data_IF_973359226080
#
_entry.id   IF_973359226080
#
_cell.length_a   1.000
_cell.length_b   1.000
_cell.length_c   1.000
_cell.angle_alpha   90.00
_cell.angle_beta   90.00
_cell.angle_gamma   90.00
#
_symmetry.space_group_name_H-M   'P 1'
#
loop_
_entity.id
_entity.type
_entity.pdbx_description
1 polymer ?
#
# COMPACT_ATOMS: atom_id res chain seq x y z
N UNK A 1 29.66 -66.43 -57.80
CA UNK A 1 28.53 -65.34 -57.05
C UNK A 1 29.94 -64.75 -56.35
N UNK A 2 31.36 -65.05 -56.23
CA UNK A 2 31.82 -64.55 -55.08
C UNK A 2 32.56 -63.64 -56.19
N UNK A 3 32.84 -63.17 -57.06
CA UNK A 3 33.32 -62.27 -57.82
C UNK A 3 32.89 -60.53 -57.98
N UNK A 4 31.28 -61.02 -57.90
CA UNK A 4 30.28 -59.84 -57.75
C UNK A 4 30.24 -59.02 -56.49
N UNK A 5 30.82 -59.86 -55.87
CA UNK A 5 30.30 -59.21 -54.12
C UNK A 5 31.94 -57.97 -54.07
N UNK A 6 32.94 -58.29 -54.60
CA UNK A 6 34.14 -57.37 -54.72
C UNK A 6 34.13 -56.37 -55.43
N UNK A 7 33.47 -56.71 -56.09
CA UNK A 7 33.69 -55.21 -57.24
C UNK A 7 32.55 -53.81 -56.42
N UNK A 8 31.18 -54.59 -55.90
CA UNK A 8 30.67 -53.81 -54.88
C UNK A 8 31.52 -52.35 -54.21
N UNK A 9 32.13 -53.32 -53.60
CA UNK A 9 32.75 -52.91 -52.11
C UNK A 9 33.98 -51.93 -52.74
N UNK A 10 34.37 -51.74 -53.60
CA UNK A 10 35.48 -50.96 -54.09
C UNK A 10 35.01 -49.94 -55.01
N UNK A 11 34.00 -49.91 -55.41
CA UNK A 11 32.99 -48.59 -55.67
C UNK A 11 32.38 -47.78 -54.71
N UNK A 12 31.81 -48.55 -53.88
CA UNK A 12 31.77 -48.04 -52.64
C UNK A 12 32.34 -46.94 -51.75
N UNK A 13 33.76 -47.59 -51.60
CA UNK A 13 35.15 -46.82 -51.03
C UNK A 13 35.47 -45.52 -51.49
N UNK A 14 35.53 -45.28 -52.98
CA UNK A 14 35.61 -44.83 -53.91
C UNK A 14 35.02 -43.50 -53.51
N UNK A 15 33.59 -43.75 -53.46
CA UNK A 15 32.45 -42.88 -53.46
C UNK A 15 32.89 -41.96 -51.96
N UNK A 16 33.22 -42.56 -50.97
CA UNK A 16 33.42 -42.19 -49.39
C UNK A 16 34.55 -40.93 -49.42
N UNK A 17 35.84 -41.25 -50.25
CA UNK A 17 36.39 -40.75 -50.37
C UNK A 17 36.34 -39.16 -51.24
N UNK A 18 35.42 -39.32 -52.38
CA UNK A 18 35.30 -38.03 -52.68
C UNK A 18 34.39 -37.05 -52.52
N UNK A 19 33.59 -37.47 -51.19
CA UNK A 19 32.50 -36.34 -50.42
C UNK A 19 33.46 -35.90 -49.22
N UNK A 20 34.90 -36.12 -49.13
CA UNK A 20 35.75 -35.36 -47.93
C UNK A 20 36.72 -34.49 -48.83
N UNK A 21 36.78 -34.63 -50.25
CA UNK A 21 37.68 -33.54 -50.68
C UNK A 21 36.84 -32.07 -50.62
N UNK A 22 35.55 -31.93 -50.46
CA UNK A 22 35.00 -30.90 -51.03
C UNK A 22 34.24 -30.05 -49.53
N UNK A 23 35.19 -30.64 -48.54
CA UNK A 23 34.67 -30.27 -46.98
C UNK A 23 35.67 -28.97 -46.56
N UNK A 24 37.09 -28.91 -47.53
CA UNK A 24 37.72 -28.37 -47.57
C UNK A 24 37.59 -26.73 -47.69
N UNK A 25 36.52 -25.94 -48.84
CA UNK A 25 36.71 -25.06 -49.01
C UNK A 25 35.48 -24.17 -48.76
N UNK A 26 34.84 -24.81 -47.79
CA UNK A 26 33.59 -23.92 -47.15
C UNK A 26 34.19 -22.22 -46.35
N UNK A 27 33.66 -21.49 -47.07
CA UNK A 27 34.21 -20.34 -46.59
C UNK A 27 33.67 -19.99 -44.89
N UNK A 28 34.70 -20.32 -43.84
CA UNK A 28 34.12 -19.72 -42.81
C UNK A 28 33.68 -18.78 -42.16
N UNK A 29 31.91 -19.08 -42.38
CA UNK A 29 30.64 -18.04 -42.09
C UNK A 29 31.27 -17.56 -40.37
N UNK A 30 31.78 -16.43 -40.34
CA UNK A 30 32.17 -15.71 -39.24
C UNK A 30 30.45 -15.60 -38.32
N UNK A 31 30.68 -16.28 -37.14
CA UNK A 31 29.91 -16.04 -36.44
C UNK A 31 28.96 -14.69 -36.36
N UNK A 32 27.65 -14.44 -36.58
CA UNK A 32 27.31 -13.31 -36.54
C UNK A 32 28.43 -12.72 -34.70
N UNK A 33 28.20 -11.45 -34.51
CA UNK A 33 28.39 -11.05 -33.28
C UNK A 33 27.24 -11.26 -32.37
N UNK A 34 27.97 -11.78 -31.35
CA UNK A 34 27.20 -11.91 -30.20
C UNK A 34 26.13 -10.50 -30.10
N UNK A 35 24.51 -10.98 -30.16
CA UNK A 35 23.48 -9.66 -30.16
C UNK A 35 23.49 -9.59 -28.41
N UNK A 36 23.94 -8.09 -28.40
CA UNK A 36 24.21 -7.46 -27.18
C UNK A 36 22.73 -7.50 -26.35
N UNK A 37 22.97 -8.51 -25.69
CA UNK A 37 21.69 -8.88 -24.15
C UNK A 37 22.08 -7.10 -24.07
N UNK A 38 20.43 -6.43 -24.20
CA UNK A 38 20.20 -5.18 -23.90
C UNK A 38 19.51 -5.52 -22.25
N UNK A 39 20.17 -5.40 -21.35
CA UNK A 39 19.79 -5.66 -19.69
C UNK A 39 18.57 -4.88 -19.75
N UNK A 40 17.61 -5.58 -19.14
CA UNK A 40 16.22 -4.88 -19.05
C UNK A 40 16.23 -3.82 -18.59
N UNK A 41 15.44 -2.96 -18.62
CA UNK A 41 15.84 -1.07 -18.24
C UNK A 41 15.52 -1.15 -16.80
N UNK A 42 16.34 -0.79 -15.60
CA UNK A 42 16.60 -0.68 -14.25
C UNK A 42 15.05 -0.39 -14.26
N UNK A 43 14.15 -1.45 -13.18
CA UNK A 43 12.93 -1.17 -12.72
C UNK A 43 13.58 -0.28 -11.51
N UNK A 44 12.28 0.99 -11.27
CA UNK A 44 12.62 1.75 -10.44
C UNK A 44 12.51 1.47 -8.69
N UNK A 45 12.99 1.69 -7.87
CA UNK A 45 13.50 0.85 -6.89
C UNK A 45 12.37 1.21 -5.63
N UNK A 46 11.86 1.00 -5.22
CA UNK A 46 11.32 1.36 -4.21
C UNK A 46 11.68 1.01 -2.73
N UNK A 47 12.86 0.73 -2.24
CA UNK A 47 13.34 0.24 -0.90
C UNK A 47 14.03 1.47 -0.78
N UNK A 48 14.02 1.76 0.34
CA UNK A 48 14.54 2.46 1.04
C UNK A 48 13.54 3.20 2.62
N UNK A 49 14.35 4.26 3.62
CA UNK A 49 13.09 4.96 4.33
C UNK A 49 12.80 6.60 3.61
N UNK A 50 12.02 6.54 3.61
CA UNK A 50 10.84 7.65 3.17
C UNK A 50 10.21 8.76 4.38
N UNK A 51 10.32 10.02 4.17
CA UNK A 51 8.93 11.18 5.25
C UNK A 51 8.34 11.71 4.03
N UNK A 52 7.15 12.07 4.68
CA UNK A 52 6.21 12.77 3.76
C UNK A 52 5.16 13.22 4.77
N UNK A 53 4.96 14.27 4.12
CA UNK A 53 3.26 15.05 4.30
C UNK A 53 2.13 14.49 3.88
N UNK A 54 1.04 14.68 4.15
CA UNK A 54 -0.45 14.68 3.75
C UNK A 54 -1.36 15.47 4.06
N UNK A 55 -2.08 15.81 3.12
CA UNK A 55 -3.67 16.27 3.60
C UNK A 55 -5.18 15.52 3.48
N UNK A 56 -6.19 16.08 3.99
CA UNK A 56 -6.78 14.73 3.67
C UNK A 56 -8.34 15.50 3.99
N UNK A 57 -9.12 14.48 3.68
CA UNK A 57 -10.66 15.03 4.63
C UNK A 57 -11.23 13.40 4.55
N UNK A 58 -12.13 13.38 6.15
CA UNK A 58 -12.81 12.28 6.77
C UNK A 58 -14.10 12.59 6.53
N UNK A 59 -14.49 11.50 7.02
CA UNK A 59 -16.15 11.54 6.59
C UNK A 59 -16.60 9.93 7.52
N UNK A 60 -17.61 10.34 8.62
CA UNK A 60 -18.03 8.54 9.51
C UNK A 60 -19.12 9.41 9.56
N UNK A 61 -19.78 8.06 9.92
CA UNK A 61 -20.88 7.97 10.99
C UNK A 61 -20.96 7.47 12.31
N UNK A 62 -21.12 8.29 13.42
CA UNK A 62 -21.18 8.10 14.74
C UNK A 62 -22.98 7.53 15.04
N UNK A 63 -22.86 5.93 15.61
CA UNK A 63 -24.03 5.40 15.49
C UNK A 63 -24.21 4.84 17.16
N UNK A 64 -24.89 5.96 17.90
CA UNK A 64 -25.27 5.76 19.09
C UNK A 64 -26.29 4.89 19.58
N UNK A 65 -26.01 3.23 19.63
CA UNK A 65 -27.49 2.28 20.07
C UNK A 65 -27.87 3.16 21.69
N UNK A 66 -28.48 3.87 22.15
CA UNK A 66 -29.39 4.15 22.64
C UNK A 66 -30.96 3.86 23.27
N UNK A 67 -31.21 2.96 23.98
CA UNK A 67 -31.98 2.46 23.99
C UNK A 67 -33.49 3.24 24.35
N UNK A 68 -33.49 4.43 23.25
CA UNK A 68 -34.53 4.92 23.72
C UNK A 68 -34.67 5.92 22.46
N UNK A 69 -33.95 6.37 22.17
CA UNK A 69 -33.47 7.16 20.26
C UNK A 69 -32.17 7.05 19.90
N UNK A 70 -32.17 6.45 19.25
CA UNK A 70 -31.33 6.00 17.95
C UNK A 70 -30.72 7.37 16.81
N UNK A 71 -29.63 8.22 17.89
CA UNK A 71 -29.28 9.29 17.15
C UNK A 71 -27.98 8.36 15.89
N UNK A 72 -27.94 9.40 14.96
CA UNK A 72 -27.08 9.24 14.21
C UNK A 72 -26.66 10.40 13.57
N UNK A 73 -25.22 10.74 13.48
CA UNK A 73 -24.77 12.03 12.93
C UNK A 73 -23.72 11.86 12.35
N UNK A 74 -23.66 12.52 11.07
CA UNK A 74 -22.37 12.84 10.61
C UNK A 74 -21.14 13.53 10.46
N UNK A 75 -19.66 12.96 10.85
CA UNK A 75 -18.79 13.92 11.60
C UNK A 75 -17.96 13.93 10.03
N UNK A 76 -17.47 14.98 10.02
CA UNK A 76 -16.34 15.35 8.98
C UNK A 76 -15.44 16.37 8.85
N UNK A 77 -14.11 16.24 8.45
CA UNK A 77 -13.24 16.99 9.07
C UNK A 77 -12.24 17.21 7.78
N UNK A 78 -11.51 18.62 8.07
CA UNK A 78 -9.98 18.04 6.90
C UNK A 78 -8.90 17.71 8.39
N UNK A 79 -7.68 16.77 7.51
CA UNK A 79 -6.80 16.41 8.13
C UNK A 79 -5.39 16.66 7.54
N UNK A 80 -4.17 16.96 8.54
CA UNK A 80 -2.67 17.29 8.00
C UNK A 80 -2.37 16.05 8.47
N UNK A 81 -1.36 16.06 8.47
CA UNK A 81 -0.35 14.59 8.69
C UNK A 81 1.05 14.57 8.08
N UNK A 82 1.90 14.02 8.95
CA UNK A 82 3.19 13.85 8.60
C UNK A 82 3.35 12.19 8.99
N UNK A 83 4.45 11.71 8.21
CA UNK A 83 4.47 10.04 8.18
C UNK A 83 6.17 9.85 7.90
N UNK A 84 6.60 8.49 8.23
CA UNK A 84 7.73 8.32 7.92
C UNK A 84 7.63 6.41 7.70
N UNK A 85 8.23 6.30 6.90
CA UNK A 85 8.09 4.70 6.58
C UNK A 85 9.63 4.06 6.12
N UNK A 86 9.48 2.81 5.90
CA UNK A 86 10.38 2.06 5.46
C UNK A 86 9.88 1.08 4.74
N UNK A 87 10.97 0.60 3.15
CA UNK A 87 9.57 -0.13 2.19
C UNK A 87 11.09 -1.24 2.10
N UNK A 88 10.73 -2.30 1.81
CA UNK A 88 11.90 -3.22 1.14
C UNK A 88 10.96 -4.17 -0.46
N UNK A 89 12.07 -4.08 -1.03
CA UNK A 89 11.63 -4.32 -2.26
C UNK A 89 12.19 -5.77 -2.86
N UNK A 90 10.87 -6.23 -2.97
CA UNK A 90 12.05 -8.05 -3.74
C UNK A 90 11.30 -8.36 -4.98
N UNK A 91 12.00 -7.96 -6.44
CA UNK A 91 11.59 -8.27 -7.79
C UNK A 91 10.51 -7.03 -7.87
N UNK A 92 9.06 -7.33 -8.09
CA UNK A 92 8.02 -6.53 -8.47
C UNK A 92 7.41 -6.09 -6.67
N UNK A 93 7.79 -6.92 -5.96
CA UNK A 93 6.99 -6.59 -4.62
C UNK A 93 7.52 -5.99 -3.63
N UNK A 94 6.61 -4.99 -2.97
CA UNK A 94 7.15 -3.99 -2.30
C UNK A 94 6.11 -4.23 -0.73
N UNK A 95 7.34 -4.68 0.34
CA UNK A 95 6.51 -4.36 1.81
C UNK A 95 6.99 -3.42 2.52
N UNK A 96 6.24 -3.21 3.05
CA UNK A 96 6.83 -1.61 4.05
C UNK A 96 5.84 -1.60 5.45
N UNK A 97 6.98 -0.63 6.24
CA UNK A 97 6.01 -0.53 7.47
C UNK A 97 6.05 1.38 7.80
N UNK A 98 4.65 1.79 7.81
CA UNK A 98 4.75 2.95 7.93
C UNK A 98 3.97 3.73 9.17
N UNK A 99 4.31 4.50 9.71
CA UNK A 99 3.88 5.47 10.79
C UNK A 99 3.24 6.78 10.37
N UNK A 100 2.10 7.53 11.17
CA UNK A 100 1.59 8.57 10.66
C UNK A 100 1.33 9.11 11.94
N UNK A 101 1.11 10.69 11.68
CA UNK A 101 0.22 11.10 13.01
C UNK A 101 -0.25 12.30 12.29
N UNK A 102 -1.27 12.70 12.77
CA UNK A 102 -2.37 13.47 11.54
C UNK A 102 -2.93 14.85 13.05
N UNK A 103 -3.02 15.55 12.93
CA UNK A 103 -3.64 16.64 13.51
C UNK A 103 -5.26 16.79 12.23
N UNK A 104 -6.28 16.85 13.43
CA UNK A 104 -7.53 16.81 12.49
C UNK A 104 -8.62 17.81 13.31
N UNK A 105 -9.69 18.31 12.55
CA UNK A 105 -10.36 19.10 12.60
C UNK A 105 -11.98 18.44 12.67
N UNK A 106 -12.02 17.42 13.34
CA UNK A 106 -12.91 15.85 13.46
C UNK A 106 -13.49 17.30 14.15
N UNK A 107 -14.90 17.92 14.10
CA UNK A 107 -16.33 18.69 15.26
C UNK A 107 -17.54 18.11 14.42
N UNK A 108 -18.07 17.40 15.48
CA UNK A 108 -19.36 16.59 15.54
C UNK A 108 -20.21 17.05 16.65
N UNK A 109 -21.68 17.93 16.30
CA UNK A 109 -22.17 18.34 17.33
C UNK A 109 -23.34 17.48 17.12
N UNK A 110 -24.16 16.60 18.03
CA UNK A 110 -25.61 16.18 17.75
C UNK A 110 -26.15 16.29 19.18
N UNK A 111 -27.42 15.93 19.06
CA UNK A 111 -28.39 15.85 20.42
C UNK A 111 -28.36 14.64 21.23
N UNK A 112 -27.78 14.77 22.40
CA UNK A 112 -27.89 13.76 23.32
C UNK A 112 -29.01 13.98 24.83
N UNK A 113 -30.24 13.58 23.95
CA UNK A 113 -31.09 14.23 25.28
C UNK A 113 -31.68 15.72 25.31
N UNK A 114 -31.32 16.11 26.43
CA UNK A 114 -31.81 17.58 26.74
C UNK A 114 -30.16 18.40 26.65
N UNK A 115 -29.44 18.03 25.98
CA UNK A 115 -27.89 18.58 26.30
C UNK A 115 -27.25 18.37 24.48
N UNK A 116 -26.55 18.91 24.37
CA UNK A 116 -25.76 18.97 23.50
C UNK A 116 -24.38 18.22 23.18
N UNK A 117 -24.14 17.18 22.69
CA UNK A 117 -22.27 16.67 23.36
C UNK A 117 -21.83 17.31 22.03
N UNK A 118 -20.57 17.71 22.21
CA UNK A 118 -19.47 17.91 21.68
C UNK A 118 -18.58 16.46 21.41
N UNK A 119 -17.94 16.74 20.18
CA UNK A 119 -16.99 15.46 19.99
C UNK A 119 -15.84 15.92 19.13
N UNK A 120 -14.39 15.94 19.94
CA UNK A 120 -13.33 16.91 19.25
C UNK A 120 -12.27 15.47 19.32
N UNK A 121 -11.95 14.88 18.41
CA UNK A 121 -10.42 14.34 17.92
C UNK A 121 -9.21 15.29 17.18
N UNK A 122 -8.65 15.95 18.46
CA UNK A 122 -7.25 17.15 17.84
C UNK A 122 -6.66 16.38 17.39
N UNK A 123 -6.46 14.86 17.55
CA UNK A 123 -5.09 13.89 17.16
C UNK A 123 -5.52 12.21 16.50
N UNK A 124 -4.57 12.16 16.00
CA UNK A 124 -5.08 10.45 15.72
C UNK A 124 -3.35 9.82 15.13
N UNK A 125 -2.71 9.02 15.35
CA UNK A 125 -1.70 8.20 14.58
C UNK A 125 -2.15 7.10 14.26
N UNK A 126 -1.30 6.77 13.22
CA UNK A 126 -1.88 4.85 13.07
C UNK A 126 0.21 4.31 12.66
N UNK A 127 -0.01 2.79 12.93
CA UNK A 127 0.68 2.50 12.87
C UNK A 127 0.38 1.22 11.36
N UNK A 128 1.50 0.75 10.34
CA UNK A 128 0.49 0.22 9.51
C UNK A 128 1.19 -0.95 8.88
N UNK A 129 1.28 -1.75 8.31
CA UNK A 129 2.16 -2.54 6.93
C UNK A 129 1.16 -2.61 5.82
N UNK A 130 2.36 -2.40 4.72
CA UNK A 130 1.60 -2.03 3.01
C UNK A 130 2.51 -3.29 2.43
N UNK A 131 1.81 -3.85 1.54
CA UNK A 131 2.26 -4.19 0.81
C UNK A 131 1.64 -4.00 -0.91
N UNK A 132 2.83 -3.55 -1.94
CA UNK A 132 2.61 -3.30 -2.85
C UNK A 132 3.82 -3.86 -4.21
N UNK A 133 3.02 -3.40 -5.32
CA UNK A 133 3.40 -3.91 -6.66
C UNK A 133 4.36 -2.72 -7.04
N UNK A 134 5.11 -3.35 -7.78
CA UNK A 134 6.22 -2.07 -7.74
C UNK A 134 6.02 -1.96 -10.19
N UNK A 135 5.11 -1.73 -10.25
CA UNK A 135 4.91 -1.12 -11.48
C UNK A 135 6.35 -0.40 -12.09
N UNK A 136 7.42 -0.60 -12.39
CA UNK A 136 8.42 0.91 -12.71
C UNK A 136 7.93 1.82 -11.75
N UNK A 137 7.77 3.44 -12.03
CA UNK A 137 7.47 4.50 -10.97
C UNK A 137 6.00 4.61 -10.61
N UNK A 138 5.09 3.47 -10.38
CA UNK A 138 3.96 3.40 -10.76
C UNK A 138 3.77 2.27 -9.14
N UNK A 139 3.16 2.61 -8.22
CA UNK A 139 3.29 1.48 -6.87
C UNK A 139 1.70 1.57 -6.55
N UNK A 140 0.45 0.95 -7.23
CA UNK A 140 -0.66 0.31 -6.53
C UNK A 140 -0.53 -0.46 -5.08
N UNK A 141 -1.02 -0.35 -4.15
CA UNK A 141 -0.68 -0.91 -2.37
C UNK A 141 -2.09 -0.83 -1.39
N UNK A 142 -2.06 -1.88 -0.95
CA UNK A 142 -2.97 -2.24 0.67
C UNK A 142 -1.94 -2.03 2.02
N UNK A 143 -2.71 -1.38 2.45
CA UNK A 143 -2.20 -1.35 4.19
C UNK A 143 -3.32 -1.78 4.99
N UNK A 144 -2.86 -1.77 6.21
CA UNK A 144 -3.32 -2.56 7.57
C UNK A 144 -2.96 -1.91 8.53
N UNK A 145 -3.17 -1.56 9.74
CA UNK A 145 -2.61 -2.07 10.95
C UNK A 145 -3.21 -1.88 12.06
N UNK A 146 -2.34 -0.81 13.20
CA UNK A 146 -3.21 -0.13 14.01
C UNK A 146 -3.58 1.02 14.38
N UNK A 147 -4.50 1.18 14.28
CA UNK A 147 -4.73 2.77 14.70
C UNK A 147 -4.87 3.32 16.71
N UNK A 148 -4.71 4.56 16.53
CA UNK A 148 -4.54 5.13 18.19
C UNK A 148 -4.75 6.41 18.04
N UNK A 149 -5.79 6.91 18.91
CA UNK A 149 -6.35 8.47 19.05
C UNK A 149 -6.70 8.26 20.34
N UNK A 150 -6.97 9.99 20.43
CA UNK A 150 -7.25 10.61 22.02
C UNK A 150 -8.73 11.19 21.40
N UNK A 151 -9.85 10.64 22.40
CA UNK A 151 -11.32 10.57 22.24
C UNK A 151 -11.16 11.88 23.13
N UNK A 152 -11.81 13.44 22.96
CA UNK A 152 -12.20 13.92 24.16
C UNK A 152 -13.57 13.91 24.04
N UNK A 153 -14.22 13.38 24.82
CA UNK A 153 -15.92 14.05 25.00
C UNK A 153 -15.89 14.85 26.32
N UNK A 154 -16.97 16.33 25.85
CA UNK A 154 -17.01 17.19 26.53
C UNK A 154 -18.57 17.13 27.00
N UNK A 155 -19.48 16.82 27.67
CA UNK A 155 -20.17 17.31 28.23
C UNK A 155 -20.40 18.44 29.09
N UNK A 156 -21.26 19.83 28.31
CA UNK A 156 -20.94 20.65 29.09
C UNK A 156 -22.09 21.12 30.72
N UNK A 157 -21.41 21.39 31.92
CA UNK A 157 -21.95 21.18 33.10
C UNK A 157 -21.68 19.60 33.93
N UNK A 158 -21.50 18.56 33.22
CA UNK A 158 -20.87 17.54 33.79
C UNK A 158 -19.17 17.00 34.11
N UNK A 159 -18.68 17.10 33.13
CA UNK A 159 -17.30 16.94 32.90
C UNK A 159 -16.80 16.67 31.91
N UNK A 160 -15.70 16.07 31.09
CA UNK A 160 -14.93 15.86 30.37
C UNK A 160 -14.23 14.74 30.45
N UNK A 161 -13.92 13.43 29.90
CA UNK A 161 -13.21 12.13 30.19
C UNK A 161 -12.25 12.03 28.66
N UNK A 162 -10.70 12.24 29.17
CA UNK A 162 -10.66 11.65 28.00
C UNK A 162 -9.66 10.00 28.57
N UNK A 163 -9.99 9.67 26.87
CA UNK A 163 -9.23 8.40 27.21
C UNK A 163 -8.50 8.43 25.49
N UNK A 164 -7.38 7.25 25.40
CA UNK A 164 -6.79 6.57 24.27
C UNK A 164 -7.04 5.51 23.93
N UNK A 165 -7.44 5.65 22.73
CA UNK A 165 -8.22 4.16 22.31
C UNK A 165 -7.08 3.65 20.98
N UNK A 166 -7.65 2.10 20.95
CA UNK A 166 -6.28 1.54 19.90
C UNK A 166 -7.66 0.79 19.33
N UNK A 167 -7.52 0.55 18.17
CA UNK A 167 -8.70 0.23 16.86
C UNK A 167 -7.63 -0.39 15.73
N UNK A 168 -8.01 -0.92 14.74
CA UNK A 168 -7.84 -1.40 13.26
C UNK A 168 -7.73 0.02 12.24
N UNK A 169 -7.23 -0.33 10.92
CA UNK A 169 -7.27 0.51 9.93
C UNK A 169 -7.04 -0.82 8.92
N UNK A 170 -7.59 -0.52 8.04
CA UNK A 170 -6.74 -1.03 6.54
C UNK A 170 -7.21 -0.31 5.60
N UNK A 171 -6.39 -0.19 4.48
CA UNK A 171 -6.99 0.93 3.11
C UNK A 171 -6.06 -0.02 1.96
N UNK A 172 -6.53 1.48 0.89
CA UNK A 172 -5.74 1.25 -0.52
C UNK A 172 -5.32 2.34 -1.07
N UNK A 173 -4.37 2.77 -1.95
CA UNK A 173 -3.31 3.16 -2.24
C UNK A 173 -2.28 3.37 -3.36
N UNK A 174 -2.04 4.37 -4.25
CA UNK A 174 -1.07 4.52 -5.21
C UNK A 174 -0.26 5.31 -5.07
N UNK A 175 0.98 5.23 -5.46
CA UNK A 175 2.02 6.33 -5.37
C UNK A 175 2.77 5.72 -6.62
N UNK A 176 2.80 7.53 -6.80
CA UNK A 176 3.90 7.44 -8.38
C UNK A 176 4.94 8.43 -8.16
N UNK A 177 5.91 7.91 -8.25
CA UNK A 177 7.26 8.46 -8.53
C UNK A 177 7.70 9.42 -9.76
N UNK A 178 7.53 10.69 -9.22
CA UNK A 178 7.57 12.25 -10.16
C UNK A 178 9.03 12.33 -10.38
N UNK A 179 10.24 12.08 -9.59
CA UNK A 179 11.54 12.04 -9.43
C UNK A 179 12.12 10.76 -8.96
N UNK A 180 13.05 10.99 -8.77
CA UNK A 180 14.06 9.91 -8.13
C UNK A 180 14.04 9.42 -6.69
N UNK A 181 13.83 10.17 -5.70
CA UNK A 181 13.85 10.46 -4.57
C UNK A 181 12.59 11.37 -4.03
N UNK A 182 11.57 11.35 -4.76
CA UNK A 182 10.00 11.84 -4.72
C UNK A 182 8.83 11.08 -4.81
N UNK A 183 7.97 10.80 -4.30
CA UNK A 183 7.06 10.42 -4.71
C UNK A 183 5.34 11.19 -4.52
N UNK A 184 4.47 10.85 -5.01
CA UNK A 184 2.70 11.48 -4.96
C UNK A 184 2.32 10.49 -4.64
N UNK A 185 1.53 10.51 -3.31
CA UNK A 185 0.65 9.57 -2.49
C UNK A 185 -0.62 9.85 -2.60
N UNK A 186 -1.55 9.17 -3.14
CA UNK A 186 -3.16 9.19 -2.53
C UNK A 186 -3.57 7.72 -2.08
N UNK A 187 -4.29 7.90 -0.80
CA UNK A 187 -4.51 6.62 -0.17
C UNK A 187 -6.23 7.09 0.14
N UNK A 188 -6.65 5.87 0.52
CA UNK A 188 -8.14 5.41 1.37
C UNK A 188 -8.15 4.80 2.46
N UNK A 189 -8.19 5.07 3.29
CA UNK A 189 -8.75 4.45 4.57
C UNK A 189 -9.78 4.19 5.54
N UNK A 190 -9.87 2.95 5.68
CA UNK A 190 -11.15 2.74 6.54
C UNK A 190 -10.33 2.73 8.14
N UNK A 191 -10.77 3.39 9.11
CA UNK A 191 -10.89 3.14 10.38
C UNK A 191 -11.42 2.85 11.71
N UNK A 192 -11.27 1.95 12.01
CA UNK A 192 -12.42 1.41 12.90
C UNK A 192 -11.72 1.34 14.58
N UNK A 193 -12.31 2.35 15.88
CA UNK A 193 -11.63 2.28 16.94
C UNK A 193 -12.15 1.52 18.12
N UNK A 194 -13.33 0.58 17.33
CA UNK A 194 -14.21 -0.12 18.43
C UNK A 194 -15.12 0.76 19.00
N UNK A 195 -15.78 0.00 19.74
CA UNK A 195 -16.63 0.60 20.79
C UNK A 195 -16.29 1.04 21.78
N UNK A 196 -17.08 1.97 22.37
CA UNK A 196 -16.72 1.93 24.34
C UNK A 196 -18.07 2.36 25.07
N UNK A 197 -17.63 1.98 26.70
CA UNK A 197 -18.98 2.51 27.47
C UNK A 197 -18.66 3.53 27.87
N UNK A 198 -19.21 5.10 27.57
CA UNK A 198 -19.12 6.16 28.20
C UNK A 198 -20.02 6.00 29.54
N UNK A 199 -19.22 5.73 31.00
CA UNK A 199 -19.70 5.32 32.12
C UNK A 199 -19.45 6.96 32.53
N UNK A 200 -19.11 8.32 32.39
CA UNK A 200 -19.15 9.54 32.80
C UNK A 200 -20.55 10.24 31.76
N UNK A 201 -21.01 9.42 31.10
CA UNK A 201 -22.29 10.51 30.68
C UNK A 201 -23.64 10.64 30.85
N UNK A 202 -23.91 10.35 32.25
CA UNK A 202 -24.49 10.18 33.39
C UNK A 202 -25.96 8.87 33.01
N UNK A 203 -25.88 8.04 31.74
CA UNK A 203 -26.56 7.16 31.99
C UNK A 203 -26.07 5.62 31.08
N UNK A 204 -25.52 4.95 31.21
CA UNK A 204 -24.33 3.97 30.33
C UNK A 204 -25.45 3.18 28.79
N UNK A 205 -24.51 3.91 28.25
CA UNK A 205 -24.61 3.93 26.54
C UNK A 205 -23.72 2.76 26.34
N UNK A 206 -24.32 1.50 25.73
CA UNK A 206 -23.42 0.86 25.54
C UNK A 206 -23.00 1.01 24.24
N UNK A 207 -21.68 0.70 23.71
CA UNK A 207 -21.22 0.61 22.53
C UNK A 207 -21.37 1.84 21.57
N UNK A 208 -20.68 2.95 21.61
CA UNK A 208 -20.38 3.43 20.47
C UNK A 208 -19.48 3.42 19.32
N UNK A 209 -19.87 2.42 18.37
CA UNK A 209 -19.15 2.25 17.54
C UNK A 209 -18.62 3.52 16.33
N UNK A 210 -17.20 3.87 16.15
CA UNK A 210 -17.01 4.98 15.35
C UNK A 210 -15.83 4.43 14.45
N UNK A 211 -16.89 4.38 13.16
CA UNK A 211 -16.08 4.47 11.84
C UNK A 211 -16.00 5.53 11.23
N UNK A 212 -14.41 5.50 10.69
CA UNK A 212 -14.42 6.88 9.72
C UNK A 212 -13.52 5.82 8.30
N UNK A 213 -14.21 7.08 7.39
CA UNK A 213 -14.01 6.90 6.04
C UNK A 213 -12.76 7.95 6.07
N UNK A 214 -11.52 8.00 5.02
CA UNK A 214 -10.57 9.10 4.59
C UNK A 214 -10.39 8.85 3.65
N UNK A 215 -9.94 9.83 2.90
CA UNK A 215 -8.86 9.78 1.55
C UNK A 215 -8.10 11.08 2.22
N UNK A 216 -7.01 10.68 1.63
CA UNK A 216 -5.61 11.52 1.95
C UNK A 216 -4.61 11.80 0.38
N UNK A 217 -3.93 12.38 0.46
CA UNK A 217 -2.71 12.73 -0.60
C UNK A 217 -1.35 13.51 0.15
N UNK A 218 -0.60 12.81 -0.96
CA UNK A 218 0.50 13.39 -0.24
C UNK A 218 1.98 13.61 -1.01
N UNK A 219 2.86 14.00 -0.13
CA UNK A 219 4.11 13.84 -0.88
C UNK A 219 4.81 12.56 -0.24
N UNK A 220 6.20 12.24 -0.45
CA UNK A 220 7.17 11.48 0.42
C UNK A 220 8.70 11.83 0.00
N UNK A 221 9.51 11.71 0.38
CA UNK A 221 10.70 12.09 0.49
C UNK A 221 11.41 10.74 0.58
N UNK A 222 12.55 9.90 -0.06
CA UNK A 222 12.90 8.56 0.37
C UNK A 222 14.27 9.20 -0.06
N UNK A 223 15.33 8.44 0.87
CA UNK A 223 16.59 8.61 1.43
C UNK A 223 16.86 7.15 1.10
#
# INVERSE_FOLDING_TARGET
MKHVFLSMTAIALVAVAAQAANAADMPVRKAPPPQAVTAPPPIFNWSGFYVGVHGGYGWGDSNFDAAAAGASFDTSGWLLGALAGVNYQVGQTVFGLEADINWSDFSGSGPCGAFTCETDSPWFGTLRGRLGYAADRFMPYITGGLAYGKVEANVPGIGGDSDTRFGWTAGVGAEYAFAPNMSWKTEYLYVDLGGFDCTACGVPVPNVDFQSHIVRTGVNVRF
#
